data_IF_565372473858
#
_entry.id   IF_565372473858
#
_cell.length_a   1.000
_cell.length_b   1.000
_cell.length_c   1.000
_cell.angle_alpha   90.00
_cell.angle_beta   90.00
_cell.angle_gamma   90.00
#
_symmetry.space_group_name_H-M   'P 1'
#
loop_
_entity.id
_entity.type
_entity.pdbx_description
1 polymer ?
#
# COMPACT_ATOMS: atom_id res chain seq x y z
N UNK A 1 24.14 -1.64 -64.05
CA UNK A 1 24.02 -2.84 -63.88
C UNK A 1 25.00 -3.26 -63.07
N UNK A 2 24.67 -3.99 -61.65
CA UNK A 2 25.66 -4.30 -60.38
C UNK A 2 24.57 -4.76 -59.83
N UNK A 3 24.11 -5.92 -59.67
CA UNK A 3 23.23 -7.09 -58.76
C UNK A 3 23.39 -7.21 -57.06
N UNK A 4 22.38 -6.38 -56.49
CA UNK A 4 22.72 -7.28 -54.75
C UNK A 4 21.35 -7.74 -55.01
N UNK A 5 21.17 -8.94 -54.25
CA UNK A 5 20.09 -10.01 -53.89
C UNK A 5 19.12 -8.76 -53.41
N UNK A 6 17.68 -9.11 -54.16
CA UNK A 6 16.48 -8.53 -53.78
C UNK A 6 16.42 -8.56 -52.00
N UNK A 7 16.57 -7.02 -51.69
CA UNK A 7 16.65 -6.85 -50.26
C UNK A 7 15.07 -6.69 -50.07
N UNK A 8 14.41 -6.95 -48.92
CA UNK A 8 12.67 -7.33 -48.60
C UNK A 8 12.22 -5.75 -49.16
N UNK A 9 10.93 -6.07 -49.70
CA UNK A 9 10.48 -5.02 -50.18
C UNK A 9 9.76 -3.90 -49.05
N UNK A 10 10.09 -2.63 -49.74
CA UNK A 10 10.09 -1.87 -48.10
C UNK A 10 9.40 -0.22 -48.65
N UNK A 11 8.82 0.39 -48.02
CA UNK A 11 8.22 1.96 -48.21
C UNK A 11 9.22 3.03 -47.35
N UNK A 12 9.59 3.79 -48.07
CA UNK A 12 10.36 4.89 -47.39
C UNK A 12 9.42 6.39 -47.42
N UNK A 13 8.85 7.45 -46.80
CA UNK A 13 8.77 8.51 -46.81
C UNK A 13 9.41 9.39 -46.45
N UNK A 14 9.94 10.40 -47.12
CA UNK A 14 10.89 11.88 -46.92
C UNK A 14 10.70 13.20 -47.69
N UNK A 15 10.25 14.02 -46.61
CA UNK A 15 10.21 15.38 -47.24
C UNK A 15 11.33 16.32 -46.11
N UNK A 16 12.58 17.48 -47.20
CA UNK A 16 13.33 18.30 -46.31
C UNK A 16 12.35 19.12 -45.29
N UNK A 17 10.79 19.72 -45.81
CA UNK A 17 10.10 20.47 -45.09
C UNK A 17 9.24 20.03 -44.20
N UNK A 18 9.22 18.47 -43.95
CA UNK A 18 8.66 17.51 -43.00
C UNK A 18 6.69 16.56 -43.82
N UNK A 19 6.53 15.99 -43.09
CA UNK A 19 5.44 14.87 -43.19
C UNK A 19 4.56 15.18 -42.36
N UNK A 20 3.16 15.70 -42.39
CA UNK A 20 2.04 15.31 -41.94
C UNK A 20 1.25 14.34 -42.10
N UNK A 21 0.62 13.90 -41.12
CA UNK A 21 -0.43 12.37 -41.33
C UNK A 21 -1.52 12.72 -39.88
N UNK A 22 -2.47 12.86 -41.10
CA UNK A 22 -3.58 13.17 -39.87
C UNK A 22 -4.90 12.37 -40.35
N UNK A 23 -6.18 12.37 -39.54
CA UNK A 23 -7.12 10.94 -39.83
C UNK A 23 -8.22 12.25 -39.25
N UNK A 24 -9.31 12.47 -39.39
CA UNK A 24 -10.31 13.08 -38.81
C UNK A 24 -10.97 11.53 -37.71
N UNK A 25 -10.78 10.94 -37.71
CA UNK A 25 -10.79 9.43 -36.93
C UNK A 25 -9.70 8.61 -35.88
N UNK A 26 -9.33 7.70 -37.18
CA UNK A 26 -8.20 7.23 -36.24
C UNK A 26 -6.77 6.54 -37.14
N UNK A 27 -5.40 6.96 -36.54
CA UNK A 27 -4.20 6.66 -37.25
C UNK A 27 -4.18 5.43 -36.17
N UNK A 28 -3.78 3.77 -36.74
CA UNK A 28 -3.10 3.07 -36.15
C UNK A 28 -1.75 2.58 -36.98
N UNK A 29 -0.69 2.15 -35.84
CA UNK A 29 0.67 2.00 -35.93
C UNK A 29 1.11 1.11 -35.42
N UNK A 30 1.77 0.05 -36.57
CA UNK A 30 1.58 -1.25 -35.58
C UNK A 30 3.22 -2.23 -36.69
N UNK A 31 4.10 -2.80 -35.90
CA UNK A 31 5.33 -3.30 -36.35
C UNK A 31 5.36 -4.94 -35.76
N UNK A 32 5.55 -6.04 -36.82
CA UNK A 32 5.78 -7.23 -36.21
C UNK A 32 7.25 -7.20 -35.09
N UNK A 33 7.90 -6.30 -35.05
CA UNK A 33 9.21 -6.58 -34.53
C UNK A 33 8.73 -5.03 -33.68
N UNK A 34 9.44 -4.27 -34.58
CA UNK A 34 9.44 -2.55 -33.19
C UNK A 34 9.10 -1.68 -34.14
N UNK A 35 8.90 -0.73 -33.14
CA UNK A 35 8.80 0.81 -33.38
C UNK A 35 9.56 1.73 -33.10
N UNK A 36 10.33 2.24 -34.07
CA UNK A 36 11.73 3.61 -33.65
C UNK A 36 10.93 4.86 -33.68
N UNK A 37 10.89 6.23 -32.77
CA UNK A 37 10.97 6.83 -33.07
C UNK A 37 11.90 7.98 -32.42
N UNK A 38 12.32 8.60 -33.17
CA UNK A 38 13.55 9.36 -32.69
C UNK A 38 13.31 11.05 -33.48
N UNK A 39 13.71 11.94 -32.63
CA UNK A 39 13.86 13.39 -33.36
C UNK A 39 14.99 14.26 -32.47
N UNK A 40 15.79 15.18 -32.99
CA UNK A 40 16.58 15.55 -32.30
C UNK A 40 16.88 17.18 -31.67
N UNK A 41 15.25 17.59 -31.25
CA UNK A 41 14.84 18.21 -30.40
C UNK A 41 14.19 17.73 -29.69
N UNK A 42 12.87 17.15 -30.50
CA UNK A 42 11.73 17.12 -29.06
C UNK A 42 10.72 15.80 -29.86
N UNK A 43 10.29 15.18 -29.22
CA UNK A 43 9.11 13.99 -29.09
C UNK A 43 7.75 14.32 -28.52
N UNK A 44 7.08 14.90 -28.97
CA UNK A 44 6.11 15.68 -28.13
C UNK A 44 4.45 13.99 -28.47
N UNK A 45 4.23 14.14 -27.44
CA UNK A 45 2.74 13.16 -27.26
C UNK A 45 1.88 13.57 -26.60
N UNK A 46 0.25 13.98 -27.51
CA UNK A 46 -0.52 14.77 -26.62
C UNK A 46 -1.64 14.23 -26.82
N UNK A 47 -2.49 13.58 -25.79
CA UNK A 47 -3.75 13.07 -25.76
C UNK A 47 -4.71 14.11 -24.97
N UNK A 48 -6.16 14.41 -25.81
CA UNK A 48 -7.24 15.13 -25.31
C UNK A 48 -7.74 14.23 -23.92
N UNK A 49 -8.17 13.03 -23.98
CA UNK A 49 -8.31 12.22 -22.74
C UNK A 49 -7.99 11.51 -22.10
N UNK A 50 -6.91 10.54 -22.56
CA UNK A 50 -6.20 9.43 -21.70
C UNK A 50 -4.68 8.95 -23.08
N UNK A 51 -4.29 8.94 -21.97
CA UNK A 51 -2.93 8.22 -22.67
C UNK A 51 -2.23 6.99 -21.90
N UNK A 52 -2.20 5.69 -22.36
CA UNK A 52 -1.82 4.21 -21.77
C UNK A 52 -0.39 4.32 -22.35
N UNK A 53 0.68 3.70 -21.91
CA UNK A 53 1.58 2.72 -22.19
C UNK A 53 1.62 1.73 -21.15
N UNK A 54 1.33 0.44 -22.28
CA UNK A 54 1.72 -0.43 -21.60
C UNK A 54 3.02 -1.33 -22.72
N UNK A 55 3.42 -2.44 -21.89
CA UNK A 55 4.47 -2.95 -22.38
C UNK A 55 4.59 -5.02 -21.32
N UNK A 56 4.81 -5.71 -22.27
CA UNK A 56 4.82 -6.67 -22.05
C UNK A 56 5.99 -7.36 -20.77
N UNK A 57 6.91 -6.73 -20.81
CA UNK A 57 8.24 -7.18 -20.26
C UNK A 57 9.03 -5.88 -19.45
N UNK A 58 8.76 -4.72 -20.07
CA UNK A 58 9.07 -3.60 -18.96
C UNK A 58 9.03 -1.86 -19.53
N UNK A 59 8.96 -1.13 -19.12
CA UNK A 59 8.78 0.28 -19.22
C UNK A 59 10.49 1.09 -18.96
N UNK A 60 10.71 1.69 -19.51
CA UNK A 60 12.23 2.79 -18.90
C UNK A 60 11.81 4.04 -19.59
N UNK A 61 11.96 4.97 -18.54
CA UNK A 61 12.54 6.46 -18.79
C UNK A 61 13.64 6.86 -18.24
N UNK A 62 14.08 7.53 -19.07
CA UNK A 62 15.69 8.60 -19.00
C UNK A 62 16.05 9.56 -19.60
N UNK A 63 16.55 10.56 -18.56
CA UNK A 63 17.20 11.86 -18.81
C UNK A 63 18.53 12.04 -18.78
N UNK A 64 19.04 12.32 -19.46
CA UNK A 64 20.42 12.40 -19.24
C UNK A 64 20.64 14.02 -18.91
N UNK A 65 20.22 14.97 -18.98
CA UNK A 65 20.13 16.17 -18.43
C UNK A 65 19.16 17.00 -18.29
N UNK A 66 18.86 17.39 -17.14
CA UNK A 66 17.16 18.50 -16.74
C UNK A 66 16.73 17.38 -16.20
N UNK A 67 15.29 17.90 -15.38
CA UNK A 67 14.64 17.03 -14.70
C UNK A 67 13.11 15.98 -15.63
N UNK A 68 13.33 15.12 -14.76
CA UNK A 68 12.05 14.71 -14.81
C UNK A 68 10.79 14.85 -14.03
N UNK A 69 9.73 14.54 -15.11
CA UNK A 69 8.60 15.39 -14.15
C UNK A 69 7.19 14.09 -14.18
N UNK A 70 6.95 13.60 -13.30
CA UNK A 70 5.50 12.73 -13.42
C UNK A 70 4.55 14.25 -12.40
N UNK A 71 3.55 14.54 -13.36
CA UNK A 71 2.60 15.22 -12.50
C UNK A 71 1.38 15.04 -12.69
N UNK A 72 0.05 14.85 -11.37
CA UNK A 72 -0.97 15.47 -11.94
C UNK A 72 -1.65 16.06 -11.22
N UNK A 73 -2.46 17.30 -12.21
CA UNK A 73 -3.07 18.29 -11.45
C UNK A 73 -4.10 17.83 -10.83
N UNK A 74 -5.31 16.91 -11.30
CA UNK A 74 -6.15 16.43 -10.43
C UNK A 74 -5.92 15.00 -10.57
N UNK A 75 -6.53 14.70 -8.91
CA UNK A 75 -6.41 12.91 -9.27
C UNK A 75 -5.26 12.68 -8.62
N UNK A 76 -5.39 11.23 -8.51
CA UNK A 76 -4.19 10.08 -7.80
C UNK A 76 -2.93 10.13 -8.46
N UNK A 77 -2.41 10.28 -7.87
CA UNK A 77 -0.54 9.87 -8.20
C UNK A 77 -0.22 8.45 -7.74
N UNK A 78 -0.04 7.34 -8.01
CA UNK A 78 -0.59 6.16 -8.27
C UNK A 78 0.88 5.39 -8.91
N UNK A 79 2.01 4.98 -8.13
CA UNK A 79 3.24 4.03 -7.70
C UNK A 79 3.00 2.96 -7.34
N UNK A 80 2.95 2.06 -8.09
CA UNK A 80 3.18 0.85 -7.37
C UNK A 80 4.02 -0.44 -7.67
N UNK A 81 4.81 -1.40 -7.02
CA UNK A 81 5.23 -2.44 -7.70
C UNK A 81 4.72 -3.49 -7.19
N UNK A 82 3.59 -4.47 -7.59
CA UNK A 82 2.78 -4.76 -6.84
C UNK A 82 3.32 -6.37 -7.28
N UNK A 83 4.38 -7.01 -7.87
CA UNK A 83 4.87 -8.42 -7.00
C UNK A 83 6.45 -8.20 -7.07
N UNK A 84 7.51 -7.34 -6.89
CA UNK A 84 7.99 -6.37 -6.45
C UNK A 84 8.77 -5.37 -5.75
N UNK A 85 9.74 -5.18 -5.49
CA UNK A 85 10.09 -4.11 -4.64
C UNK A 85 10.30 -2.84 -5.46
N UNK A 86 9.98 -1.39 -4.75
CA UNK A 86 10.29 -0.19 -5.31
C UNK A 86 11.03 0.58 -4.39
N UNK A 87 11.81 1.51 -5.55
CA UNK A 87 13.57 2.22 -4.54
C UNK A 87 13.11 3.34 -5.38
N UNK A 88 13.36 3.93 -4.26
CA UNK A 88 13.57 5.48 -4.85
C UNK A 88 14.58 6.34 -4.09
N UNK A 89 15.62 6.82 -5.10
CA UNK A 89 17.10 7.23 -4.59
C UNK A 89 17.35 8.07 -5.13
N UNK A 90 18.47 8.73 -4.27
CA UNK A 90 18.93 10.14 -5.01
C UNK A 90 20.04 10.53 -4.32
N UNK A 91 21.42 11.01 -5.13
CA UNK A 91 22.70 11.72 -5.03
C UNK A 91 22.31 12.77 -3.30
N UNK A 92 21.39 13.66 -3.73
CA UNK A 92 21.40 14.78 -2.93
C UNK A 92 19.96 14.09 -1.72
N UNK A 93 19.13 14.99 -1.91
CA UNK A 93 18.21 14.59 -0.77
C UNK A 93 16.60 14.04 -2.13
N UNK A 94 15.98 13.43 -0.89
CA UNK A 94 14.43 12.82 -1.27
C UNK A 94 13.45 13.53 -0.23
N UNK A 95 12.25 14.49 -0.99
CA UNK A 95 11.48 15.10 0.52
C UNK A 95 9.99 14.44 -0.34
N UNK A 96 9.58 14.04 1.23
CA UNK A 96 8.15 13.57 1.45
C UNK A 96 7.40 14.24 2.07
N UNK A 97 6.44 15.09 1.61
CA UNK A 97 5.72 16.08 2.29
C UNK A 97 4.43 15.87 1.64
N UNK A 98 3.37 15.79 2.89
CA UNK A 98 2.01 15.82 2.63
C UNK A 98 1.36 17.19 3.80
N UNK A 99 0.51 18.09 2.87
CA UNK A 99 -0.04 19.73 3.10
C UNK A 99 -1.13 19.99 4.16
N UNK A 100 -1.85 18.53 3.66
CA UNK A 100 -3.02 18.71 4.62
C UNK A 100 -3.92 17.81 5.20
N UNK A 101 -3.33 16.22 5.02
CA UNK A 101 -3.48 15.04 5.73
C UNK A 101 -1.76 14.56 6.48
N UNK A 102 -1.71 13.27 6.07
CA UNK A 102 -0.99 12.72 6.83
C UNK A 102 0.25 11.94 6.09
N UNK A 103 1.67 11.55 6.04
CA UNK A 103 2.08 10.55 5.07
C UNK A 103 2.11 9.45 6.11
N UNK A 104 1.26 8.50 5.38
CA UNK A 104 1.62 6.46 6.02
C UNK A 104 2.17 6.32 5.32
N UNK A 105 3.08 5.65 6.16
CA UNK A 105 4.93 4.65 6.09
C UNK A 105 3.73 3.72 6.82
N UNK A 106 3.85 2.51 6.12
CA UNK A 106 3.56 0.66 6.77
C UNK A 106 4.01 -0.29 6.13
N UNK A 107 4.65 -1.26 7.02
CA UNK A 107 5.38 -2.22 6.09
C UNK A 107 5.01 -3.49 7.46
N UNK A 108 5.01 -4.43 6.78
CA UNK A 108 4.82 -6.05 7.67
C UNK A 108 5.45 -6.41 8.02
N UNK A 109 6.74 -6.41 7.96
CA UNK A 109 7.90 -6.80 8.42
C UNK A 109 8.92 -6.09 9.49
N UNK A 110 8.73 -5.04 8.84
CA UNK A 110 9.83 -3.75 9.58
C UNK A 110 9.81 -2.61 8.84
N UNK A 111 10.21 -1.39 9.73
CA UNK A 111 10.43 0.13 9.02
C UNK A 111 11.58 0.15 9.37
N UNK A 112 12.45 0.44 8.57
CA UNK A 112 13.88 1.70 9.72
C UNK A 112 14.15 2.65 9.29
N UNK A 113 14.83 4.02 9.60
CA UNK A 113 14.82 4.65 9.14
C UNK A 113 16.49 4.85 9.68
N UNK A 114 17.66 4.97 8.94
CA UNK A 114 18.80 5.05 9.40
C UNK A 114 19.63 6.33 8.91
N UNK A 115 19.91 7.04 9.56
CA UNK A 115 21.23 8.38 9.53
C UNK A 115 22.45 8.39 10.45
N UNK A 116 23.25 8.46 9.65
CA UNK A 116 25.00 8.77 10.10
C UNK A 116 25.48 8.02 11.32
N UNK A 117 24.70 6.15 11.49
CA UNK A 117 25.30 5.43 12.70
C UNK A 117 23.75 5.05 13.58
N UNK A 118 23.13 6.25 13.64
CA UNK A 118 21.79 6.30 14.45
C UNK A 118 20.82 5.50 13.53
N UNK A 119 19.70 5.27 14.64
CA UNK A 119 18.96 4.60 13.61
C UNK A 119 17.38 4.25 14.78
N UNK A 120 16.45 4.29 13.99
CA UNK A 120 15.23 3.93 14.80
C UNK A 120 14.31 2.77 13.74
N UNK A 121 13.98 1.53 14.34
CA UNK A 121 13.50 1.08 13.71
C UNK A 121 12.20 0.00 14.80
N UNK A 122 10.97 0.03 13.92
CA UNK A 122 9.86 -0.78 13.93
C UNK A 122 9.46 -2.46 13.92
N UNK A 123 9.43 -3.03 14.59
CA UNK A 123 9.87 -4.85 14.27
C UNK A 123 8.79 -5.21 15.54
N UNK A 124 7.74 -5.94 14.93
CA UNK A 124 7.59 -7.18 15.94
C UNK A 124 6.83 -6.35 16.80
N UNK A 125 6.34 -5.16 16.90
CA UNK A 125 5.36 -4.71 17.85
C UNK A 125 6.46 -3.59 18.85
N UNK A 126 7.49 -3.52 18.64
CA UNK A 126 8.67 -2.87 19.16
C UNK A 126 9.43 -1.66 18.72
N UNK A 127 9.54 -1.03 19.41
CA UNK A 127 10.76 0.27 18.78
C UNK A 127 11.75 0.21 19.13
N UNK A 128 12.98 0.34 18.00
CA UNK A 128 13.94 0.03 18.35
C UNK A 128 14.80 1.78 18.36
N UNK A 129 15.63 2.38 19.34
CA UNK A 129 16.65 3.58 19.18
C UNK A 129 17.55 2.95 19.21
N UNK A 130 18.60 2.77 18.59
CA UNK A 130 19.95 2.50 18.34
C UNK A 130 20.92 4.36 18.23
N UNK A 131 22.05 4.41 18.87
CA UNK A 131 22.65 5.64 18.32
C UNK A 131 24.06 5.46 18.95
N UNK A 132 24.95 5.45 18.53
CA UNK A 132 26.53 6.32 19.02
C UNK A 132 26.60 7.02 19.64
N UNK A 133 25.84 8.31 19.63
CA UNK A 133 25.77 9.44 20.62
C UNK A 133 24.74 9.73 21.52
N UNK A 134 24.08 11.35 21.77
CA UNK A 134 23.43 10.66 23.23
C UNK A 134 22.08 11.43 22.48
N UNK A 135 21.01 10.16 22.84
CA UNK A 135 19.97 10.70 22.89
C UNK A 135 19.07 11.41 23.91
N UNK A 136 18.81 12.70 23.41
CA UNK A 136 18.58 14.00 24.04
C UNK A 136 16.67 14.59 23.67
N UNK A 137 15.93 14.18 24.89
CA UNK A 137 14.80 14.47 24.72
C UNK A 137 14.38 15.72 25.45
N UNK A 138 13.73 16.53 24.75
CA UNK A 138 13.30 17.80 25.29
C UNK A 138 11.68 18.21 25.40
N UNK A 139 11.33 18.05 26.24
CA UNK A 139 9.92 17.99 26.63
C UNK A 139 9.58 18.64 27.61
N UNK A 140 8.43 18.94 27.66
CA UNK A 140 7.72 19.94 28.91
C UNK A 140 7.02 18.53 30.02
N UNK A 141 6.85 17.19 29.41
CA UNK A 141 6.22 16.69 30.23
C UNK A 141 6.60 15.63 29.70
N UNK A 142 7.40 14.40 30.31
CA UNK A 142 7.60 12.84 30.14
C UNK A 142 6.62 11.50 31.13
N UNK A 143 5.80 10.54 30.12
CA UNK A 143 4.90 10.13 30.76
C UNK A 143 4.92 8.86 30.25
N UNK A 144 5.43 7.54 30.79
CA UNK A 144 5.68 6.22 30.08
C UNK A 144 4.10 5.35 30.97
N UNK A 145 3.40 4.92 29.77
CA UNK A 145 2.14 4.36 30.51
C UNK A 145 2.28 3.01 29.97
N UNK A 146 1.05 2.24 30.44
CA UNK A 146 1.30 0.74 29.86
C UNK A 146 1.11 0.51 28.23
N UNK A 147 1.24 -0.69 27.70
CA UNK A 147 1.61 -0.91 25.74
C UNK A 147 0.26 -0.26 25.23
N UNK A 148 -0.02 -0.20 24.34
CA UNK A 148 -0.90 0.27 23.07
C UNK A 148 -0.79 -0.54 22.27
N UNK A 149 -2.31 -1.00 21.31
CA UNK A 149 -1.84 -1.68 19.87
C UNK A 149 -2.78 -0.95 19.07
N UNK A 150 -1.83 -0.67 17.76
CA UNK A 150 -2.58 -0.54 16.71
C UNK A 150 -2.65 -1.12 15.61
N UNK A 151 -3.79 -1.63 14.99
CA UNK A 151 -3.71 -2.27 13.58
C UNK A 151 -3.48 -1.59 12.40
N UNK A 152 -2.20 -2.47 11.74
CA UNK A 152 -1.89 -1.54 10.90
C UNK A 152 -2.37 -2.74 9.26
N UNK A 153 -3.38 -3.34 9.40
CA UNK A 153 -3.93 -4.42 8.37
C UNK A 153 -4.20 -3.31 7.17
N UNK A 154 -3.44 -4.04 5.59
CA UNK A 154 -4.01 -3.68 4.29
C UNK A 154 -5.42 -4.20 4.41
N UNK A 155 -6.64 -3.38 4.72
CA UNK A 155 -7.99 -3.38 4.05
C UNK A 155 -8.21 -2.49 3.60
N UNK A 156 -7.79 -3.01 1.91
CA UNK A 156 -8.85 -3.16 0.70
C UNK A 156 -8.06 -3.59 -0.45
N UNK A 157 -8.01 -5.00 -0.48
CA UNK A 157 -8.08 -5.82 -1.94
C UNK A 157 -9.37 -5.94 -2.21
N UNK A 158 -10.05 -5.53 -3.15
CA UNK A 158 -11.91 -6.29 -3.34
C UNK A 158 -12.05 -7.54 -3.65
N UNK A 159 -10.30 -8.33 -3.98
CA UNK A 159 -10.90 -9.81 -3.89
C UNK A 159 -10.06 -10.65 -2.75
N UNK A 160 -10.98 -10.17 -1.74
CA UNK A 160 -9.96 -11.19 -0.41
C UNK A 160 -11.17 -12.59 -0.27
N UNK A 161 -10.06 -13.55 -0.36
CA UNK A 161 -10.81 -14.93 -0.72
C UNK A 161 -11.09 -15.21 0.30
N UNK A 162 -10.98 -14.72 1.62
CA UNK A 162 -11.67 -15.31 3.02
C UNK A 162 -12.34 -13.97 3.03
N UNK A 163 -13.75 -14.28 3.06
CA UNK A 163 -14.76 -13.32 3.38
C UNK A 163 -15.97 -13.84 4.76
N UNK A 164 -15.36 -15.06 5.35
CA UNK A 164 -16.70 -15.87 6.54
C UNK A 164 -16.83 -14.43 7.48
N UNK A 165 -17.60 -15.20 8.62
CA UNK A 165 -17.96 -14.71 10.14
C UNK A 165 -17.71 -15.99 10.90
N UNK A 166 -16.95 -15.47 12.07
CA UNK A 166 -16.58 -16.46 12.90
C UNK A 166 -18.47 -16.79 14.18
N UNK A 167 -18.46 -18.07 14.04
CA UNK A 167 -19.72 -18.33 14.81
C UNK A 167 -19.33 -18.70 16.25
N UNK A 168 -19.26 -17.83 17.42
CA UNK A 168 -19.17 -18.03 18.43
C UNK A 168 -19.68 -18.86 19.67
N UNK A 169 -19.68 -19.62 20.04
CA UNK A 169 -20.45 -21.65 20.68
C UNK A 169 -19.52 -21.16 21.98
N UNK A 170 -20.28 -21.78 22.84
CA UNK A 170 -20.10 -21.91 24.35
C UNK A 170 -19.23 -23.43 23.88
N UNK A 171 -17.98 -23.39 24.48
CA UNK A 171 -17.68 -25.15 24.44
C UNK A 171 -17.95 -26.15 25.64
N UNK A 172 -18.80 -25.88 26.16
CA UNK A 172 -19.48 -26.97 27.35
C UNK A 172 -20.91 -27.57 26.95
N UNK A 173 -21.42 -26.56 26.33
CA UNK A 173 -22.83 -26.79 25.89
C UNK A 173 -23.25 -26.70 24.51
N UNK A 174 -22.29 -26.37 23.80
CA UNK A 174 -22.50 -25.88 22.56
C UNK A 174 -23.33 -25.07 21.87
N UNK A 175 -23.90 -24.37 22.77
CA UNK A 175 -24.74 -23.65 22.44
C UNK A 175 -24.08 -22.16 22.37
N UNK A 176 -24.91 -21.60 20.77
CA UNK A 176 -24.55 -20.27 20.43
C UNK A 176 -24.81 -19.01 21.34
N UNK A 177 -23.55 -18.22 21.63
CA UNK A 177 -23.06 -17.14 22.44
C UNK A 177 -23.72 -15.90 21.48
N UNK A 178 -25.08 -15.72 21.62
CA UNK A 178 -25.57 -14.62 20.99
C UNK A 178 -25.04 -13.39 21.82
N UNK A 179 -25.34 -11.88 21.31
CA UNK A 179 -24.95 -10.40 21.98
C UNK A 179 -24.13 -10.86 23.08
N UNK A 180 -22.94 -11.59 22.86
CA UNK A 180 -22.09 -11.87 24.21
C UNK A 180 -20.77 -11.04 23.53
N UNK A 181 -20.10 -9.75 24.53
CA UNK A 181 -18.88 -9.47 24.27
C UNK A 181 -17.50 -10.34 24.30
N UNK A 182 -17.32 -10.40 23.22
CA UNK A 182 -16.11 -11.08 22.65
C UNK A 182 -14.43 -10.12 22.55
N UNK A 183 -13.34 -10.75 22.97
CA UNK A 183 -11.81 -10.03 22.61
C UNK A 183 -11.03 -11.10 21.62
N UNK A 184 -11.71 -10.73 20.08
CA UNK A 184 -10.71 -11.48 19.47
C UNK A 184 -9.46 -11.19 19.08
N UNK A 185 -8.71 -11.68 19.46
CA UNK A 185 -6.88 -11.55 19.33
C UNK A 185 -7.03 -11.99 17.95
N UNK A 186 -6.31 -11.19 16.95
CA UNK A 186 -5.91 -11.97 15.30
C UNK A 186 -4.56 -11.90 15.69
N UNK A 187 -4.12 -12.91 14.68
CA UNK A 187 -2.79 -13.37 14.20
C UNK A 187 -2.17 -12.87 14.46
N UNK A 188 -1.89 -11.44 13.83
CA UNK A 188 -1.18 -9.70 13.43
C UNK A 188 -0.73 -9.43 15.12
N UNK A 189 -1.77 -9.56 16.29
CA UNK A 189 -1.81 -9.24 17.66
C UNK A 189 -2.58 -8.42 17.90
N UNK A 190 -3.47 -7.78 16.71
CA UNK A 190 -4.97 -6.64 17.30
C UNK A 190 -5.71 -7.92 18.31
N UNK A 191 -6.07 -7.01 19.27
CA UNK A 191 -7.62 -7.64 20.31
C UNK A 191 -8.43 -6.74 19.48
N UNK A 192 -9.63 -7.17 19.38
CA UNK A 192 -10.94 -6.24 19.10
C UNK A 192 -11.78 -6.66 19.91
N UNK A 193 -12.63 -5.90 20.16
CA UNK A 193 -13.20 -5.96 21.03
C UNK A 193 -14.83 -5.91 20.35
N UNK A 194 -15.63 -7.13 20.09
CA UNK A 194 -16.50 -7.13 19.12
C UNK A 194 -17.80 -7.56 20.48
N UNK A 195 -19.06 -7.73 19.40
CA UNK A 195 -20.52 -8.19 20.17
C UNK A 195 -20.79 -9.46 19.65
N UNK A 196 -21.26 -10.45 19.29
CA UNK A 196 -21.89 -11.64 18.40
C UNK A 196 -22.91 -10.70 17.97
N UNK A 197 -23.50 -11.31 17.50
CA UNK A 197 -25.18 -11.12 16.54
C UNK A 197 -26.13 -11.81 17.24
N UNK A 198 -27.59 -11.33 16.71
CA UNK A 198 -28.65 -12.48 17.74
C UNK A 198 -28.22 -14.14 17.13
N UNK A 199 -26.99 -14.47 16.03
CA UNK A 199 -27.24 -15.46 15.73
C UNK A 199 -25.70 -16.10 16.58
N UNK A 200 -25.35 -15.53 16.97
CA UNK A 200 -23.77 -15.38 17.55
C UNK A 200 -22.59 -15.20 16.31
N UNK A 201 -22.67 -14.40 15.55
CA UNK A 201 -21.71 -14.47 14.47
C UNK A 201 -20.94 -13.27 15.08
N UNK A 202 -19.77 -12.91 14.87
CA UNK A 202 -18.74 -11.35 14.43
C UNK A 202 -19.17 -11.28 12.60
N UNK A 203 -18.73 -10.13 13.34
CA UNK A 203 -18.84 -8.73 11.72
C UNK A 203 -17.63 -9.64 10.81
N UNK A 204 -18.53 -9.63 9.62
CA UNK A 204 -17.41 -10.81 8.71
C UNK A 204 -15.87 -9.54 8.53
N UNK A 205 -15.06 -10.72 8.81
CA UNK A 205 -13.31 -10.64 8.59
C UNK A 205 -13.26 -10.86 7.07
N UNK A 206 -12.52 -10.00 6.43
CA UNK A 206 -11.98 -9.81 4.74
C UNK A 206 -10.62 -10.00 5.26
N UNK A 207 -10.00 -11.04 4.35
CA UNK A 207 -8.39 -11.31 4.93
C UNK A 207 -7.87 -11.89 3.12
N UNK A 208 -6.86 -12.12 2.65
CA UNK A 208 -5.75 -12.53 1.93
C UNK A 208 -5.86 -14.19 2.14
N UNK A 209 -5.93 -14.79 3.70
CA UNK A 209 -5.73 -15.95 3.91
C UNK A 209 -6.74 -16.11 5.23
N UNK A 210 -7.19 -17.79 5.55
CA UNK A 210 -7.74 -17.58 6.78
C UNK A 210 -7.07 -17.74 7.69
N UNK A 211 -7.10 -16.07 8.64
CA UNK A 211 -6.08 -16.40 9.87
C UNK A 211 -6.72 -17.04 10.99
N UNK A 212 -5.99 -17.68 12.32
CA UNK A 212 -5.91 -18.61 13.36
C UNK A 212 -6.08 -17.28 14.20
N UNK A 213 -7.66 -17.13 14.94
CA UNK A 213 -8.09 -16.22 15.85
C UNK A 213 -8.44 -16.87 17.21
N UNK A 214 -7.99 -16.08 18.41
CA UNK A 214 -8.50 -16.37 19.32
C UNK A 214 -9.30 -15.86 19.91
N UNK A 215 -10.43 -16.07 20.63
CA UNK A 215 -11.72 -16.17 20.74
C UNK A 215 -11.23 -15.56 22.24
N UNK A 216 -11.90 -14.44 23.16
CA UNK A 216 -11.86 -15.12 24.20
C UNK A 216 -13.57 -14.28 24.86
N UNK A 217 -13.89 -14.21 25.78
CA UNK A 217 -14.79 -13.80 26.64
C UNK A 217 -14.61 -12.90 27.61
N UNK A 218 -15.19 -11.65 27.02
CA UNK A 218 -15.01 -10.23 27.85
C UNK A 218 -15.14 -11.07 29.45
N UNK A 219 -14.67 -10.97 30.34
CA UNK A 219 -14.75 -11.73 31.46
C UNK A 219 -16.01 -10.04 32.05
N UNK A 220 -16.94 -10.40 32.26
CA UNK A 220 -18.53 -9.42 32.92
C UNK A 220 -17.30 -8.95 34.51
N UNK A 221 -17.26 -7.19 34.30
CA UNK A 221 -17.04 -6.65 35.81
C UNK A 221 -17.64 -7.47 37.22
N UNK A 222 -16.96 -7.92 38.16
CA UNK A 222 -17.88 -8.71 39.30
C UNK A 222 -18.88 -7.50 39.49
N UNK A 223 -19.42 -7.96 40.48
CA UNK A 223 -20.81 -7.78 40.53
C UNK A 223 -20.69 -6.32 41.91
N UNK A 224 -20.54 -5.17 41.95
CA UNK A 224 -20.98 -4.46 43.19
C UNK A 224 -21.46 -4.51 44.44
N UNK A 225 -20.47 -5.26 45.29
CA UNK A 225 -21.26 -6.02 46.39
C UNK A 225 -21.69 -4.17 47.41
N UNK A 226 -22.76 -4.36 47.53
CA UNK A 226 -23.41 -3.05 48.86
C UNK A 226 -23.61 -3.63 49.67
N UNK A 227 -24.08 -4.51 50.70
CA UNK A 227 -24.56 -4.64 51.57
C UNK A 227 -23.66 -4.51 52.67
N UNK A 228 -24.10 -3.15 53.30
CA UNK A 228 -23.95 -2.97 54.63
C UNK A 228 -25.19 -3.10 55.23
N UNK A 229 -25.12 -4.08 56.49
CA UNK A 229 -25.92 -4.18 57.27
C UNK A 229 -26.56 -2.89 58.07
N UNK A 230 -27.47 -2.31 58.14
CA UNK A 230 -27.72 -1.51 59.01
C UNK A 230 -29.41 -2.27 59.57
N UNK A 231 -28.97 -2.99 60.91
CA UNK A 231 -29.86 -2.58 61.78
C UNK A 231 -29.50 -2.78 63.83
N UNK A 232 -29.30 -2.19 64.43
CA UNK A 232 -29.20 -2.00 65.66
C UNK A 232 -29.59 -3.54 66.44
#
# INVERSE_FOLDING_TARGET
DGGGNGSEPVIALSAPAGIALASPRSIALGAGEHIDAAAREQVQLTAGEQMLLNAGQGLGTFAQSGDMRHIAHQGELLLQAQHNSARLEADQSVEISASNEHILVKAQEHITLLCGGAYLKMQGGNIELGMPGNFIVKAANHTHVGGAHASALFNEWSNAPFDDSYIVRDERTGKVLANTPVELLRSDGALLKLTTDAQGRLPKQKDLRMDAVELRLASAAPPSGNDMESTS
#
